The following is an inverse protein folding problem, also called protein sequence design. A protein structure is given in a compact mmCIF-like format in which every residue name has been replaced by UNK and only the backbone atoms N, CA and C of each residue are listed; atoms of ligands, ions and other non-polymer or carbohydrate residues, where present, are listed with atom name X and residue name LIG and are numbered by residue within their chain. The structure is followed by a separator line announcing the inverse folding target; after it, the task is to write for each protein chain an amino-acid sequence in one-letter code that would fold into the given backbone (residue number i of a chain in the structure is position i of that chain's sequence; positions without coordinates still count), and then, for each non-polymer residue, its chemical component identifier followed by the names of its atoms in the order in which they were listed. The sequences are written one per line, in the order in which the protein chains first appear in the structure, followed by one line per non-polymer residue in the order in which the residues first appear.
data_IF_958022731204
#
_entry.id   IF_958022731204
#
_cell.length_a   1.000
_cell.length_b   1.000
_cell.length_c   1.000
_cell.angle_alpha   90.00
_cell.angle_beta   90.00
_cell.angle_gamma   90.00
#
_symmetry.space_group_name_H-M   'P 1'
#
loop_
_entity.id
_entity.type
_entity.pdbx_description
1 polymer ?
#
# COMPACT_ATOMS: atom_id res chain seq x y z
N UNK A 1 11.97 15.22 1.42
CA UNK A 1 10.86 14.69 0.54
C UNK A 1 10.99 13.18 0.72
N UNK A 2 10.02 12.59 0.65
CA UNK A 2 9.55 11.35 0.13
C UNK A 2 9.06 10.98 -0.91
N UNK A 3 8.85 9.53 -1.20
CA UNK A 3 8.12 8.98 -2.15
C UNK A 3 6.66 9.16 -2.14
N UNK A 4 5.86 9.35 -0.55
CA UNK A 4 4.60 9.29 -0.28
C UNK A 4 4.37 10.60 -0.88
N UNK A 5 5.08 12.10 -0.33
CA UNK A 5 4.47 13.12 -0.45
C UNK A 5 4.62 13.26 -2.09
N UNK A 6 5.51 13.03 -2.80
CA UNK A 6 5.61 13.11 -4.29
C UNK A 6 4.46 12.46 -4.57
N UNK A 7 3.68 11.90 -4.28
CA UNK A 7 2.60 11.23 -4.96
C UNK A 7 1.48 11.15 -4.34
N UNK A 8 1.35 12.38 -3.23
CA UNK A 8 -0.15 13.34 -3.25
C UNK A 8 -0.17 12.67 -1.52
N UNK A 9 0.68 11.70 -1.04
CA UNK A 9 0.05 11.67 -0.10
C UNK A 9 1.05 12.31 1.26
N UNK A 10 0.59 12.58 2.93
CA UNK A 10 1.08 12.87 3.68
C UNK A 10 2.08 12.40 4.48
N UNK A 11 2.09 10.78 4.52
CA UNK A 11 2.82 9.86 4.85
C UNK A 11 2.55 8.54 4.36
N UNK A 12 3.48 7.55 5.09
CA UNK A 12 3.17 6.16 4.29
C UNK A 12 1.76 5.47 5.09
N UNK A 13 1.17 5.65 6.24
CA UNK A 13 0.25 5.24 7.04
C UNK A 13 -0.89 5.64 5.90
N UNK A 14 -0.66 7.04 5.16
CA UNK A 14 -1.69 8.17 4.68
C UNK A 14 -1.82 7.03 3.35
N UNK A 15 -1.06 6.74 2.73
CA UNK A 15 -0.68 6.17 1.57
C UNK A 15 -1.65 4.85 1.60
N UNK A 16 -1.18 4.05 2.43
CA UNK A 16 -1.47 2.87 2.63
C UNK A 16 -2.95 2.80 3.05
N UNK A 17 -3.79 3.61 3.94
CA UNK A 17 -5.11 4.00 3.72
C UNK A 17 -5.79 3.94 2.80
N UNK A 18 -5.58 5.05 1.71
CA UNK A 18 -5.47 4.89 0.15
C UNK A 18 -5.90 3.76 -0.69
N UNK A 19 -4.76 3.12 -0.42
CA UNK A 19 -4.96 2.21 -1.00
C UNK A 19 -5.57 0.70 -0.53
N UNK A 20 -5.68 0.69 0.89
CA UNK A 20 -7.23 -0.20 0.99
C UNK A 20 -8.66 0.22 0.67
N UNK A 21 -8.62 1.93 0.88
CA UNK A 21 -9.88 2.63 0.08
C UNK A 21 -10.13 1.89 -1.35
N UNK A 22 -9.20 2.50 -2.09
CA UNK A 22 -9.26 1.71 -3.65
C UNK A 22 -9.49 0.70 -4.28
N UNK A 23 -8.60 -0.20 -3.12
CA UNK A 23 -8.70 -1.46 -3.48
C UNK A 23 -9.67 -2.92 -2.94
N UNK A 24 -10.42 -1.98 -2.26
CA UNK A 24 -11.43 -2.50 -1.21
C UNK A 24 -10.66 -3.96 -0.23
N UNK A 25 -9.67 -3.18 -0.08
CA UNK A 25 -9.13 -4.38 0.87
C UNK A 25 -8.96 -4.09 2.17
N UNK A 26 -9.09 -4.78 3.15
CA UNK A 26 -8.95 -4.40 4.65
C UNK A 26 -8.02 -3.86 4.64
N UNK A 27 -7.65 -2.68 5.81
CA UNK A 27 -6.53 -1.62 6.16
C UNK A 27 -5.41 -2.66 7.19
N UNK A 28 -5.79 -4.23 7.54
CA UNK A 28 -4.86 -4.91 8.39
C UNK A 28 -4.41 -5.65 7.40
N UNK A 29 -5.14 -6.16 6.23
CA UNK A 29 -4.57 -6.63 5.11
C UNK A 29 -3.17 -6.07 4.53
N UNK A 30 -3.62 -4.68 4.21
CA UNK A 30 -2.83 -3.49 3.83
C UNK A 30 -1.45 -3.47 4.64
N UNK A 31 -1.66 -3.17 6.03
CA UNK A 31 -0.64 -2.86 6.59
C UNK A 31 0.20 -4.83 6.79
N UNK A 32 -0.11 -5.84 6.88
CA UNK A 32 0.15 -6.53 7.09
C UNK A 32 1.39 -7.30 5.82
N UNK A 33 1.08 -6.75 4.57
CA UNK A 33 1.75 -7.12 3.41
C UNK A 33 2.50 -6.10 3.37
N UNK A 34 2.21 -4.72 3.54
CA UNK A 34 3.19 -3.79 3.66
C UNK A 34 4.86 -4.04 4.54
N UNK A 35 4.63 -4.70 5.55
CA UNK A 35 5.07 -4.84 6.98
C UNK A 35 6.05 -6.02 6.44
N UNK A 36 5.24 -6.98 5.77
CA UNK A 36 6.43 -8.21 5.65
C UNK A 36 7.46 -7.94 3.93
N UNK A 37 7.16 -7.08 3.34
CA UNK A 37 7.56 -6.41 2.35
C UNK A 37 8.90 -5.29 2.70
N UNK A 38 8.11 -4.63 3.50
CA UNK A 38 8.90 -3.10 3.31
C UNK A 38 8.86 -2.28 2.84
N UNK A 39 9.25 -0.90 3.19
CA UNK A 39 8.82 0.18 2.08
C UNK A 39 8.95 0.17 1.27
N UNK A 40 10.44 -0.23 0.76
CA UNK A 40 11.10 -0.19 -0.71
C UNK A 40 10.30 -0.97 -1.74
N UNK A 41 8.74 -1.84 -1.04
CA UNK A 41 7.97 -2.09 -2.07
C UNK A 41 6.52 -1.07 -2.25
N UNK A 42 6.75 -0.45 -1.10
CA UNK A 42 5.34 0.27 -1.44
C UNK A 42 4.64 0.60 -2.95
N UNK A 43 5.82 0.53 -3.78
CA UNK A 43 5.28 1.76 -4.83
C UNK A 43 5.38 0.22 -6.12
N UNK A 44 5.34 -1.06 -6.09
CA UNK A 44 5.96 -1.92 -6.62
C UNK A 44 5.62 -3.02 -6.10
N UNK A 45 6.26 -4.03 -5.35
CA UNK A 45 5.37 -5.24 -4.73
C UNK A 45 4.58 -5.29 -4.23
N UNK A 46 4.28 -4.18 -3.13
CA UNK A 46 3.17 -4.50 -2.69
C UNK A 46 1.97 -3.86 -3.52
N UNK A 47 2.31 -3.18 -4.74
CA UNK A 47 0.98 -2.98 -5.43
C UNK A 47 0.37 -4.71 -5.86
N UNK A 48 1.48 -5.16 -6.43
CA UNK A 48 1.12 -6.48 -7.42
C UNK A 48 0.67 -7.52 -5.94
N UNK A 49 1.25 -7.39 -4.92
CA UNK A 49 0.91 -8.65 -4.24
C UNK A 49 -0.73 -7.98 -4.00
N UNK A 50 -1.06 -6.92 -4.01
CA UNK A 50 -2.46 -6.39 -3.38
C UNK A 50 -3.50 -6.51 -4.25
N UNK A 51 -2.80 -6.90 -6.11
CA UNK A 51 -3.25 -7.22 -7.18
C UNK A 51 -4.05 -8.18 -7.25
N UNK A 52 -3.15 -8.89 -6.35
CA UNK A 52 -3.37 -10.97 -6.71
C UNK A 52 -4.41 -11.39 -5.84
N UNK A 53 -3.98 -9.94 -4.81
CA UNK A 53 -4.99 -10.91 -3.54
C UNK A 53 -6.10 -10.26 -4.35
N UNK A 54 -6.69 -9.46 -4.46
CA UNK A 54 -8.31 -8.39 -5.14
C UNK A 54 -8.89 -9.38 -6.13
N UNK A 55 -7.65 -9.86 -7.19
CA UNK A 55 -8.46 -11.19 -7.94
C UNK A 55 -8.84 -13.03 -7.75
N UNK A 56 -8.15 -13.01 -6.37
CA UNK A 56 -8.17 -14.26 -6.10
C UNK A 56 -9.64 -14.36 -6.24
#
# INVERSE_FOLDING_TARGET
MNAYTNAGYDNRADYLASLSEEMDIDLDTVLMAADMLGPSEDFDGLITMLEDYCDA
#
